data_IF_561991599251
#
_entry.id   IF_561991599251
#
_cell.length_a   1.000
_cell.length_b   1.000
_cell.length_c   1.000
_cell.angle_alpha   90.00
_cell.angle_beta   90.00
_cell.angle_gamma   90.00
#
_symmetry.space_group_name_H-M   'P 1'
#
loop_
_entity.id
_entity.type
_entity.pdbx_description
1 polymer ?
#
# COMPACT_ATOMS: atom_id res chain seq x y z
N UNK A 1 25.34 -12.29 -35.24
CA UNK A 1 24.77 -11.95 -36.31
C UNK A 1 25.74 -11.79 -37.62
N UNK A 2 25.16 -12.29 -38.80
CA UNK A 2 25.89 -11.22 -40.10
C UNK A 2 25.19 -9.47 -39.85
N UNK A 3 25.89 -8.76 -39.97
CA UNK A 3 25.54 -7.33 -39.78
C UNK A 3 25.26 -6.89 -41.68
N UNK A 4 23.98 -6.49 -41.66
CA UNK A 4 23.99 -5.72 -43.07
C UNK A 4 23.56 -4.58 -43.19
N UNK A 5 24.72 -4.13 -43.88
CA UNK A 5 24.23 -2.78 -44.23
C UNK A 5 23.15 -1.91 -44.91
N UNK A 6 22.70 -1.06 -44.71
CA UNK A 6 21.45 -0.33 -45.04
C UNK A 6 21.38 0.98 -45.03
N UNK A 7 20.67 1.82 -45.29
CA UNK A 7 21.21 3.64 -46.14
C UNK A 7 19.79 4.09 -45.65
N UNK A 8 19.00 4.83 -44.81
CA UNK A 8 18.24 5.36 -44.65
C UNK A 8 18.12 7.11 -44.02
N UNK A 9 16.80 7.79 -44.93
CA UNK A 9 16.85 9.01 -44.39
C UNK A 9 16.05 8.99 -42.96
N UNK A 10 16.40 9.98 -42.37
CA UNK A 10 15.61 9.76 -40.87
C UNK A 10 15.74 11.50 -40.50
N UNK A 11 14.84 11.84 -39.90
CA UNK A 11 14.96 13.41 -38.67
C UNK A 11 16.16 13.61 -38.00
N UNK A 12 16.11 14.45 -37.73
CA UNK A 12 17.58 15.25 -36.94
C UNK A 12 17.00 14.84 -35.45
N UNK A 13 15.92 14.98 -35.32
CA UNK A 13 15.66 14.53 -33.89
C UNK A 13 15.74 13.04 -33.52
N UNK A 14 15.63 12.10 -34.30
CA UNK A 14 15.46 10.57 -34.58
C UNK A 14 17.07 10.06 -34.47
N UNK A 15 17.95 10.82 -35.32
CA UNK A 15 19.39 10.67 -34.98
C UNK A 15 20.01 10.98 -33.42
N UNK A 16 19.51 11.94 -33.47
CA UNK A 16 19.73 12.92 -31.43
C UNK A 16 19.32 11.80 -30.80
N UNK A 17 18.21 11.32 -31.24
CA UNK A 17 17.67 10.12 -30.16
C UNK A 17 18.61 9.19 -30.17
N UNK A 18 18.95 8.22 -31.00
CA UNK A 18 19.84 7.13 -31.19
C UNK A 18 21.02 7.52 -30.35
N UNK A 19 21.69 8.77 -30.85
CA UNK A 19 23.11 9.33 -29.96
C UNK A 19 22.79 9.39 -28.15
N UNK A 20 21.35 9.95 -27.42
CA UNK A 20 21.52 10.22 -26.50
C UNK A 20 20.86 8.45 -25.95
N UNK A 21 20.63 7.75 -26.57
CA UNK A 21 20.67 6.08 -26.19
C UNK A 21 21.83 5.90 -25.86
N UNK A 22 22.89 6.16 -27.37
CA UNK A 22 24.06 5.77 -27.11
C UNK A 22 24.96 6.11 -26.27
N UNK A 23 24.80 7.63 -25.69
CA UNK A 23 25.13 8.31 -24.44
C UNK A 23 25.06 7.33 -23.24
N UNK A 24 23.43 7.55 -22.88
CA UNK A 24 22.98 6.66 -21.96
C UNK A 24 23.36 5.30 -21.22
N UNK A 25 24.01 4.76 -22.44
CA UNK A 25 24.26 3.09 -22.42
C UNK A 25 25.75 2.92 -22.92
N UNK A 26 26.32 3.85 -22.37
CA UNK A 26 28.07 3.65 -22.91
C UNK A 26 28.32 2.94 -24.30
N UNK A 27 27.51 3.01 -25.45
CA UNK A 27 27.77 2.11 -26.46
C UNK A 27 28.26 2.70 -27.65
N UNK A 28 29.22 1.74 -27.93
CA UNK A 28 30.46 2.59 -28.59
C UNK A 28 29.81 2.94 -30.34
N UNK A 29 29.04 2.38 -30.75
CA UNK A 29 28.50 2.57 -32.02
C UNK A 29 26.98 2.58 -32.11
N UNK A 30 26.17 3.52 -33.09
CA UNK A 30 25.02 4.05 -32.72
C UNK A 30 24.06 3.03 -33.58
N UNK A 31 24.87 2.28 -33.99
CA UNK A 31 23.74 0.76 -35.19
C UNK A 31 23.75 -0.09 -33.47
N UNK A 32 24.51 0.19 -32.73
CA UNK A 32 24.17 -1.04 -31.38
C UNK A 32 23.52 -0.43 -30.48
N UNK A 33 23.28 0.81 -30.48
CA UNK A 33 22.00 1.94 -29.69
C UNK A 33 20.87 1.25 -30.17
N UNK A 34 20.79 1.58 -32.14
CA UNK A 34 19.51 1.31 -32.94
C UNK A 34 19.32 -0.33 -32.25
N UNK A 35 19.52 -1.52 -32.15
CA UNK A 35 19.94 -2.62 -32.33
C UNK A 35 18.89 -2.70 -31.03
N UNK A 36 19.40 -1.91 -29.81
CA UNK A 36 18.77 -1.94 -28.68
C UNK A 36 17.49 -1.33 -28.65
N UNK A 37 17.25 -0.11 -29.48
CA UNK A 37 16.21 0.78 -29.33
C UNK A 37 15.00 -0.24 -30.41
N UNK A 38 15.13 -1.37 -31.03
CA UNK A 38 14.65 -2.15 -31.61
C UNK A 38 14.43 -3.56 -30.87
N UNK A 39 15.41 -3.79 -29.85
CA UNK A 39 14.77 -5.03 -29.13
C UNK A 39 13.70 -4.41 -27.84
N UNK A 40 13.95 -3.39 -27.78
CA UNK A 40 13.16 -3.00 -26.73
C UNK A 40 11.60 -2.32 -27.11
N UNK A 41 11.70 -1.94 -28.54
CA UNK A 41 10.27 -2.37 -28.82
C UNK A 41 9.52 -3.33 -29.18
N UNK A 42 10.85 -4.38 -29.57
CA UNK A 42 10.12 -6.00 -29.37
C UNK A 42 9.89 -6.20 -28.46
N UNK A 43 10.20 -5.88 -27.25
CA UNK A 43 9.98 -6.76 -26.10
C UNK A 43 8.75 -5.94 -25.42
N UNK A 44 8.41 -4.66 -25.58
CA UNK A 44 7.51 -3.92 -25.26
C UNK A 44 6.53 -3.99 -26.16
N UNK A 45 6.33 -5.03 -27.30
CA UNK A 45 5.57 -4.82 -28.35
C UNK A 45 4.72 -6.00 -27.90
N UNK A 46 5.27 -7.24 -27.73
CA UNK A 46 4.73 -8.01 -27.16
C UNK A 46 3.89 -8.51 -25.44
N UNK A 47 4.38 -7.44 -24.83
CA UNK A 47 3.33 -7.39 -23.57
C UNK A 47 2.57 -6.07 -23.85
N UNK A 48 1.19 -6.01 -23.96
CA UNK A 48 0.29 -4.82 -24.54
C UNK A 48 0.48 -3.54 -23.14
N UNK A 49 -0.04 -2.61 -22.84
CA UNK A 49 0.17 -1.61 -22.19
C UNK A 49 -0.81 -1.83 -21.36
N UNK A 50 -2.10 -2.95 -22.07
CA UNK A 50 -3.40 -3.56 -20.76
C UNK A 50 -2.42 -4.89 -20.27
N UNK A 51 -2.04 -5.60 -20.67
CA UNK A 51 -1.21 -6.46 -19.78
C UNK A 51 -0.12 -6.13 -18.78
N UNK A 52 0.53 -5.24 -18.80
CA UNK A 52 1.38 -4.28 -18.00
C UNK A 52 0.63 -3.66 -16.68
N UNK A 53 -0.66 -3.03 -16.79
CA UNK A 53 -1.89 -2.79 -16.40
C UNK A 53 -2.46 -3.70 -15.61
N UNK A 54 -2.77 -4.78 -15.94
CA UNK A 54 -2.75 -6.35 -15.11
C UNK A 54 -1.83 -6.68 -14.08
N UNK A 55 -0.81 -6.45 -14.62
CA UNK A 55 0.39 -6.93 -14.22
C UNK A 55 0.53 -6.48 -12.80
N UNK A 56 0.96 -5.14 -12.97
CA UNK A 56 0.64 -4.26 -11.67
C UNK A 56 -0.26 -3.99 -10.91
N UNK A 57 -1.81 -4.10 -11.47
CA UNK A 57 -2.82 -4.05 -10.54
C UNK A 57 -2.92 -5.52 -9.97
N UNK A 58 -2.42 -6.45 -10.49
CA UNK A 58 -2.44 -8.10 -9.51
C UNK A 58 -1.19 -7.49 -8.07
N UNK A 59 -0.33 -7.43 -8.96
CA UNK A 59 0.62 -7.20 -7.70
C UNK A 59 0.56 -6.12 -6.85
N UNK A 60 0.08 -5.25 -6.92
CA UNK A 60 -0.93 -4.15 -5.95
C UNK A 60 -2.09 -4.92 -5.08
N UNK A 61 -2.50 -5.71 -5.27
CA UNK A 61 -4.17 -6.08 -5.43
C UNK A 61 -3.58 -7.55 -4.23
N UNK A 62 -2.28 -7.87 -4.27
CA UNK A 62 -1.62 -9.35 -3.59
C UNK A 62 -1.01 -8.69 -2.58
N UNK A 63 0.23 -7.40 -2.61
CA UNK A 63 0.54 -6.46 -1.57
C UNK A 63 -0.59 -6.19 -0.64
N UNK A 64 -1.61 -5.43 -1.26
CA UNK A 64 -2.75 -5.07 -0.13
C UNK A 64 -3.26 -6.27 0.16
N UNK A 65 -3.53 -7.49 0.14
CA UNK A 65 -4.50 -8.69 0.56
C UNK A 65 -3.71 -9.09 1.49
N UNK A 66 -2.72 -9.06 1.73
CA UNK A 66 -1.94 -9.30 3.41
C UNK A 66 -1.99 -8.74 4.26
N UNK A 67 -1.92 -6.97 4.35
CA UNK A 67 -2.39 -5.73 4.94
C UNK A 67 -4.19 -6.29 5.38
N UNK A 68 -4.87 -6.13 4.50
CA UNK A 68 -6.19 -6.41 4.71
C UNK A 68 -6.63 -7.72 5.28
N UNK A 69 -5.87 -9.11 5.05
CA UNK A 69 -5.93 -10.38 6.61
C UNK A 69 -5.54 -10.02 7.70
N UNK A 70 -4.40 -9.18 8.06
CA UNK A 70 -4.08 -8.57 9.34
C UNK A 70 -4.99 -7.60 10.45
N UNK A 71 -5.73 -6.82 9.33
CA UNK A 71 -6.88 -5.82 9.50
C UNK A 71 -7.69 -7.00 10.01
N UNK A 72 -8.23 -7.50 9.17
CA UNK A 72 -9.83 -8.50 9.58
C UNK A 72 -8.81 -9.37 10.84
N UNK A 73 -7.87 -9.97 10.83
CA UNK A 73 -7.71 -10.55 12.26
C UNK A 73 -7.69 -10.23 13.51
N UNK A 74 -7.19 -8.96 13.39
CA UNK A 74 -6.86 -7.36 14.71
C UNK A 74 -8.78 -7.31 14.63
N UNK A 75 -9.28 -7.15 13.41
CA UNK A 75 -11.01 -6.59 13.90
C UNK A 75 -11.33 -8.30 14.64
N UNK A 76 -11.01 -9.51 14.15
CA UNK A 76 -11.75 -10.57 14.91
C UNK A 76 -11.85 -10.69 16.17
N UNK A 77 -10.01 -10.69 17.05
CA UNK A 77 -9.49 -10.48 17.92
C UNK A 77 -10.21 -9.18 19.11
N UNK A 78 -10.45 -8.35 18.26
CA UNK A 78 -11.11 -7.03 19.20
C UNK A 78 -12.58 -7.42 19.16
N UNK A 79 -13.38 -7.98 18.51
CA UNK A 79 -14.48 -8.05 18.43
C UNK A 79 -14.61 -9.32 19.48
N UNK A 80 -14.39 -10.30 19.56
CA UNK A 80 -14.00 -11.80 20.69
C UNK A 80 -14.11 -10.78 22.42
N UNK A 81 -12.98 -9.88 22.20
CA UNK A 81 -12.57 -9.26 23.62
C UNK A 81 -13.82 -7.97 24.08
N UNK A 82 -14.18 -7.82 22.91
CA UNK A 82 -15.71 -6.98 23.13
C UNK A 82 -16.63 -7.65 23.73
N UNK A 83 -17.01 -8.71 23.51
CA UNK A 83 -17.90 -10.20 23.91
C UNK A 83 -17.55 -10.16 24.86
N UNK A 84 -16.69 -10.94 25.22
CA UNK A 84 -15.89 -11.44 26.65
C UNK A 84 -16.21 -10.01 27.44
N UNK A 85 -15.78 -9.21 27.46
CA UNK A 85 -16.12 -7.32 28.40
C UNK A 85 -17.55 -7.30 28.19
N UNK A 86 -18.75 -8.15 27.47
CA UNK A 86 -20.14 -7.49 27.66
C UNK A 86 -20.23 -8.61 28.84
N UNK A 87 -19.98 -9.92 28.27
CA UNK A 87 -20.51 -10.78 29.24
C UNK A 87 -20.06 -10.80 30.62
N UNK A 88 -18.50 -10.18 31.07
CA UNK A 88 -18.10 -9.94 32.39
C UNK A 88 -19.40 -8.88 32.87
N UNK A 89 -19.57 -7.67 31.90
CA UNK A 89 -20.17 -6.36 32.64
C UNK A 89 -21.77 -7.51 32.88
N UNK A 90 -22.55 -8.23 32.00
CA UNK A 90 -23.52 -8.77 32.20
C UNK A 90 -23.35 -9.11 33.64
N UNK A 91 -22.92 -10.26 33.89
CA UNK A 91 -22.31 -10.74 35.02
C UNK A 91 -22.32 -10.45 36.41
N UNK A 92 -21.75 -8.86 36.12
CA UNK A 92 -21.41 -7.79 37.27
C UNK A 92 -22.86 -7.49 37.41
N UNK A 93 -23.92 -6.97 36.36
CA UNK A 93 -25.23 -6.76 36.65
C UNK A 93 -25.99 -6.91 37.10
N UNK A 94 -25.77 -8.61 36.96
CA UNK A 94 -26.60 -9.68 37.41
C UNK A 94 -26.48 -9.67 38.87
N UNK A 95 -24.84 -9.86 39.62
CA UNK A 95 -24.55 -10.20 40.78
C UNK A 95 -24.84 -8.79 41.69
N UNK A 96 -25.25 -7.67 41.10
CA UNK A 96 -25.56 -6.03 41.57
C UNK A 96 -26.81 -5.92 41.56
N UNK A 97 -28.02 -6.59 41.48
CA UNK A 97 -29.34 -6.76 41.23
C UNK A 97 -29.80 -5.08 40.61
N UNK A 98 -28.94 -4.66 39.54
CA UNK A 98 -29.03 -3.40 38.70
C UNK A 98 -30.12 -3.66 37.87
N UNK A 99 -31.37 -3.18 38.13
CA UNK A 99 -32.28 -3.22 37.25
C UNK A 99 -32.42 -2.50 36.39
N UNK A 100 -31.61 -1.33 36.08
CA UNK A 100 -31.75 -0.31 34.36
C UNK A 100 -30.49 0.09 34.47
N UNK A 101 -30.08 0.03 33.64
CA UNK A 101 -28.95 0.60 33.14
C UNK A 101 -29.16 2.19 33.05
N UNK A 102 -28.06 3.00 33.40
CA UNK A 102 -28.45 4.34 33.29
C UNK A 102 -27.15 4.62 32.10
N UNK A 103 -27.37 5.22 31.15
CA UNK A 103 -26.94 5.51 30.03
C UNK A 103 -26.18 6.85 30.32
N UNK A 104 -25.20 7.11 28.87
CA UNK A 104 -24.67 8.51 29.27
C UNK A 104 -25.38 9.48 29.15
N UNK A 105 -26.58 9.76 28.04
CA UNK A 105 -27.59 10.72 28.07
C UNK A 105 -28.54 10.71 29.43
N UNK A 106 -28.50 10.24 30.47
CA UNK A 106 -29.10 10.12 32.08
C UNK A 106 -28.25 10.78 32.50
N UNK A 107 -27.20 10.01 33.12
CA UNK A 107 -25.62 10.67 33.40
C UNK A 107 -24.37 10.24 33.12
N UNK A 108 -23.56 11.46 32.78
CA UNK A 108 -22.12 10.60 32.28
C UNK A 108 -21.23 10.89 33.61
N UNK A 109 -20.55 9.39 33.75
CA UNK A 109 -19.82 8.97 35.14
C UNK A 109 -18.05 9.82 34.98
N UNK A 110 -17.68 10.87 35.96
CA UNK A 110 -16.29 11.52 35.64
C UNK A 110 -15.60 10.33 35.49
N UNK A 111 -15.61 8.89 35.93
CA UNK A 111 -14.71 7.77 35.62
C UNK A 111 -14.60 7.67 34.15
N UNK A 112 -16.03 7.80 33.65
CA UNK A 112 -15.68 7.89 31.81
C UNK A 112 -15.68 8.63 31.23
N UNK A 113 -15.85 9.55 31.44
CA UNK A 113 -14.57 11.05 31.17
C UNK A 113 -13.02 11.23 31.23
N UNK A 114 -12.34 10.67 32.36
CA UNK A 114 -10.81 10.28 32.33
C UNK A 114 -10.33 9.26 31.82
N UNK A 115 -11.76 7.82 31.61
CA UNK A 115 -10.97 6.87 31.08
C UNK A 115 -10.44 7.10 29.47
N UNK A 116 -11.58 7.90 28.95
CA UNK A 116 -11.59 8.75 27.68
C UNK A 116 -10.31 9.35 27.25
N UNK A 117 -10.17 10.61 28.21
CA UNK A 117 -8.88 11.44 27.91
C UNK A 117 -7.56 10.56 27.81
N UNK A 118 -7.68 9.55 28.87
CA UNK A 118 -6.60 9.03 28.90
C UNK A 118 -6.27 7.73 27.89
N UNK A 119 -7.23 6.90 27.42
CA UNK A 119 -7.39 6.09 26.22
C UNK A 119 -7.11 6.84 24.76
N UNK A 120 -7.15 8.71 24.53
CA UNK A 120 -7.14 9.30 23.46
C UNK A 120 -5.27 9.99 23.66
N UNK A 121 -4.97 9.97 24.63
CA UNK A 121 -4.15 10.49 25.18
C UNK A 121 -2.83 9.07 24.60
N UNK A 122 -3.01 8.48 25.11
CA UNK A 122 -2.31 6.86 24.39
C UNK A 122 -2.59 6.70 23.04
N UNK A 123 -2.94 6.85 22.27
CA UNK A 123 -3.65 6.59 21.06
C UNK A 123 -2.78 7.79 20.50
N UNK A 124 -2.63 8.77 20.91
CA UNK A 124 -1.64 10.24 20.40
C UNK A 124 -0.17 9.48 20.28
N UNK A 125 -0.19 9.31 21.52
CA UNK A 125 1.61 8.73 21.94
C UNK A 125 1.76 7.71 21.03
N UNK A 126 1.17 6.60 20.66
CA UNK A 126 1.40 5.55 20.19
C UNK A 126 1.66 5.87 18.43
N UNK A 127 0.68 6.76 18.12
CA UNK A 127 1.08 7.06 16.75
C UNK A 127 2.27 8.32 16.67
N UNK A 128 2.55 9.33 17.37
CA UNK A 128 4.23 9.88 17.32
C UNK A 128 5.06 9.00 17.61
N UNK A 129 5.00 8.11 18.24
CA UNK A 129 6.37 7.14 18.30
C UNK A 129 6.37 6.27 17.11
N UNK A 130 4.91 6.00 16.17
CA UNK A 130 5.44 5.75 15.13
C UNK A 130 6.09 6.02 13.88
N UNK A 131 5.65 7.60 14.16
CA UNK A 131 6.47 8.51 13.07
C UNK A 131 7.98 8.45 13.28
N UNK A 132 8.23 9.06 14.76
CA UNK A 132 9.61 9.22 15.34
C UNK A 132 10.38 7.51 14.62
N UNK A 133 9.47 6.70 14.78
CA UNK A 133 10.35 5.09 14.19
C UNK A 133 10.95 5.26 12.59
N UNK A 134 10.21 5.91 11.83
CA UNK A 134 10.41 5.81 10.59
C UNK A 134 11.46 6.54 9.49
N UNK A 135 11.66 7.99 10.60
CA UNK A 135 13.09 8.54 10.74
C UNK A 135 14.19 8.34 11.12
#
# INVERSE_FOLDING_TARGET
MARIRKEYKMTEKNVEYIEEVKEKNNLKYSSEALDLIIREHRQNSDITTEAMIKIIAKEVADQIKGDMKEIKNVSNDTDRNTQILIEMINGFFVISDYRRLATTEDIIAPALTRASELVDKRKEAKIIKGLYKKY
#
